data_IF_960709573609
#
_entry.id   IF_960709573609
#
_cell.length_a   1.000
_cell.length_b   1.000
_cell.length_c   1.000
_cell.angle_alpha   90.00
_cell.angle_beta   90.00
_cell.angle_gamma   90.00
#
_symmetry.space_group_name_H-M   'P 1'
#
loop_
_entity.id
_entity.type
_entity.pdbx_description
1 polymer ?
#
# COMPACT_ATOMS: atom_id res chain seq x y z
N UNK A 1 -48.76 -7.19 57.78
CA UNK A 1 -48.54 -5.98 56.73
C UNK A 1 -48.55 -6.87 55.41
N UNK A 2 -50.04 -6.94 54.42
CA UNK A 2 -50.16 -7.77 53.27
C UNK A 2 -49.76 -6.83 52.34
N UNK A 3 -48.88 -7.14 51.39
CA UNK A 3 -48.43 -6.03 50.16
C UNK A 3 -49.33 -6.99 48.62
N UNK A 4 -50.03 -6.41 48.19
CA UNK A 4 -50.45 -6.89 46.63
C UNK A 4 -49.68 -6.14 45.93
N UNK A 5 -48.79 -6.69 44.96
CA UNK A 5 -48.59 -6.24 43.63
C UNK A 5 -48.92 -6.85 42.32
N UNK A 6 -49.33 -5.36 41.51
CA UNK A 6 -49.38 -5.47 40.59
C UNK A 6 -48.61 -5.23 39.42
N UNK A 7 -48.18 -5.84 38.50
CA UNK A 7 -47.42 -5.87 37.29
C UNK A 7 -47.97 -4.98 36.27
N UNK A 8 -47.25 -3.83 36.29
CA UNK A 8 -47.65 -3.48 34.99
C UNK A 8 -46.98 -3.33 33.58
N UNK A 9 -47.06 -3.96 32.71
CA UNK A 9 -46.04 -3.84 31.76
C UNK A 9 -46.64 -2.70 30.74
N UNK A 10 -44.95 -2.61 30.06
CA UNK A 10 -45.16 -1.69 28.57
C UNK A 10 -45.50 -2.16 27.25
N UNK A 11 -46.11 -1.79 26.44
CA UNK A 11 -46.76 -2.43 25.62
C UNK A 11 -46.04 -1.57 23.95
N UNK A 12 -44.91 -2.19 23.70
CA UNK A 12 -43.99 -1.99 22.69
C UNK A 12 -45.07 -1.71 20.93
N UNK A 13 -45.09 -0.89 20.00
CA UNK A 13 -45.34 -1.05 18.43
C UNK A 13 -44.46 -2.22 17.76
N UNK A 14 -44.68 -2.85 16.66
CA UNK A 14 -44.24 -4.12 15.88
C UNK A 14 -42.74 -3.25 14.91
N UNK A 15 -41.95 -3.96 14.19
CA UNK A 15 -40.84 -3.60 13.87
C UNK A 15 -41.28 -3.77 12.02
N UNK A 16 -41.32 -2.31 11.44
CA UNK A 16 -41.45 -2.19 9.82
C UNK A 16 -40.10 -2.59 9.18
N UNK A 17 -39.73 -3.98 8.63
CA UNK A 17 -38.27 -3.83 8.14
C UNK A 17 -37.90 -3.77 6.65
N UNK A 18 -37.34 -2.99 6.22
CA UNK A 18 -36.66 -2.78 4.64
C UNK A 18 -35.55 -3.35 4.61
N UNK A 19 -34.77 -4.18 2.92
CA UNK A 19 -34.22 -4.40 3.19
C UNK A 19 -32.81 -3.92 1.96
N UNK A 20 -31.81 -4.30 1.61
CA UNK A 20 -30.94 -3.59 0.06
C UNK A 20 -29.65 -4.28 -0.04
N UNK A 21 -29.66 -4.39 -1.23
CA UNK A 21 -27.99 -4.91 -1.20
C UNK A 21 -26.97 -3.57 -1.35
N UNK A 22 -25.51 -3.67 -0.84
CA UNK A 22 -24.95 -2.62 -1.54
C UNK A 22 -23.45 -3.12 -1.85
N UNK A 23 -22.97 -3.17 -2.64
CA UNK A 23 -21.97 -3.58 -2.96
C UNK A 23 -20.74 -2.24 -2.71
N UNK A 24 -19.77 -2.79 -1.35
CA UNK A 24 -18.39 -2.07 -0.44
C UNK A 24 -18.03 -1.62 -1.18
N UNK A 25 -17.52 -2.75 -2.30
CA UNK A 25 -15.98 -2.37 -2.67
C UNK A 25 -16.64 -1.93 -4.36
N UNK A 26 -16.69 -1.10 -5.07
CA UNK A 26 -16.65 -0.67 -6.65
C UNK A 26 -15.06 -1.15 -7.31
N UNK A 27 -14.15 -1.12 -7.14
CA UNK A 27 -13.15 -1.70 -7.97
C UNK A 27 -13.21 -3.17 -7.92
N UNK A 28 -14.18 -4.02 -7.18
CA UNK A 28 -14.17 -5.46 -7.08
C UNK A 28 -15.96 -5.47 -7.40
N UNK A 29 -16.10 -5.17 -8.65
CA UNK A 29 -17.62 -5.36 -9.07
C UNK A 29 -18.04 -7.16 -9.30
N UNK A 30 -19.73 -7.22 -9.46
CA UNK A 30 -20.29 -8.32 -9.15
C UNK A 30 -20.06 -9.03 -10.17
N UNK A 31 -19.67 -8.78 -11.71
CA UNK A 31 -19.19 -9.49 -12.94
C UNK A 31 -17.31 -9.22 -12.95
N UNK A 32 -16.73 -10.51 -12.87
CA UNK A 32 -15.68 -10.55 -13.14
C UNK A 32 -15.34 -10.73 -14.89
N UNK A 33 -14.21 -9.89 -14.95
CA UNK A 33 -13.91 -10.63 -16.48
C UNK A 33 -12.68 -11.56 -16.23
N UNK A 34 -13.08 -12.62 -17.10
CA UNK A 34 -11.76 -13.73 -17.05
C UNK A 34 -10.91 -13.92 -17.94
N UNK A 35 -10.04 -14.14 -18.18
CA UNK A 35 -8.76 -14.11 -19.22
C UNK A 35 -8.50 -15.92 -19.18
N UNK A 36 -8.80 -16.28 -20.32
CA UNK A 36 -8.43 -17.80 -19.83
C UNK A 36 -7.08 -18.76 -20.28
N UNK A 37 -6.42 -17.99 -20.92
CA UNK A 37 -5.04 -18.57 -21.27
C UNK A 37 -4.23 -18.31 -20.04
N UNK A 38 -4.47 -17.24 -18.96
CA UNK A 38 -3.15 -17.42 -18.26
C UNK A 38 -3.92 -17.48 -16.45
N UNK A 39 -5.37 -17.66 -16.82
CA UNK A 39 -6.30 -18.05 -15.63
C UNK A 39 -6.27 -17.37 -14.53
N UNK A 40 -6.03 -15.35 -15.25
CA UNK A 40 -6.27 -14.53 -14.66
C UNK A 40 -7.33 -14.23 -14.24
N UNK A 41 -7.85 -13.02 -13.15
CA UNK A 41 -9.50 -12.60 -12.77
C UNK A 41 -9.09 -10.86 -12.73
N UNK A 42 -10.11 -10.50 -13.72
CA UNK A 42 -10.16 -8.94 -13.47
C UNK A 42 -11.53 -8.46 -13.17
N UNK A 43 -11.44 -8.12 -11.85
CA UNK A 43 -10.54 -8.42 -10.69
C UNK A 43 -10.18 -9.69 -9.92
N UNK A 44 -9.15 -9.96 -9.81
CA UNK A 44 -9.11 -11.22 -9.32
C UNK A 44 -9.38 -11.41 -7.62
N UNK A 45 -10.56 -11.58 -7.31
CA UNK A 45 -11.31 -12.09 -5.91
C UNK A 45 -10.32 -12.08 -4.62
N UNK A 46 -9.51 -13.42 -5.35
CA UNK A 46 -8.42 -13.76 -4.07
C UNK A 46 -7.50 -12.70 -3.64
N UNK A 47 -7.24 -11.81 -4.27
CA UNK A 47 -6.48 -10.25 -3.87
C UNK A 47 -6.97 -9.41 -3.59
N UNK A 48 -8.24 -8.68 -4.16
CA UNK A 48 -9.29 -7.63 -4.02
C UNK A 48 -10.44 -8.64 -4.43
N UNK A 49 -11.23 -8.32 -2.97
CA UNK A 49 -12.35 -9.55 -2.40
C UNK A 49 -13.27 -8.53 -2.79
N UNK A 50 -14.72 -9.38 -3.44
CA UNK A 50 -16.06 -8.62 -3.84
C UNK A 50 -16.86 -8.72 -2.43
N UNK A 51 -17.02 -6.86 -1.81
CA UNK A 51 -17.60 -7.49 -0.55
C UNK A 51 -19.14 -7.06 -0.70
N UNK A 52 -20.15 -7.54 -0.54
CA UNK A 52 -21.30 -7.05 -0.09
C UNK A 52 -22.47 -6.71 0.95
N UNK A 53 -22.81 -5.74 1.17
CA UNK A 53 -23.88 -5.81 2.39
C UNK A 53 -25.07 -5.82 2.10
N UNK A 54 -25.95 -6.49 3.04
CA UNK A 54 -27.36 -6.82 3.31
C UNK A 54 -27.37 -5.50 4.46
N UNK A 55 -27.69 -4.02 3.88
CA UNK A 55 -28.26 -3.18 4.86
C UNK A 55 -29.80 -3.60 5.27
N UNK A 56 -30.08 -3.84 6.35
CA UNK A 56 -31.34 -3.87 7.14
C UNK A 56 -32.08 -2.77 7.86
N UNK A 57 -32.73 -1.88 7.99
CA UNK A 57 -33.35 -1.01 8.30
C UNK A 57 -34.74 -1.38 8.71
N UNK A 58 -34.67 -1.23 10.22
CA UNK A 58 -36.39 -1.40 10.52
C UNK A 58 -36.59 -0.45 11.89
N UNK A 59 -37.63 -0.28 11.97
CA UNK A 59 -38.17 1.06 13.16
C UNK A 59 -39.73 0.73 13.31
N UNK A 60 -39.86 1.44 14.64
CA UNK A 60 -41.20 0.91 15.24
C UNK A 60 -41.58 2.17 15.32
N UNK A 61 -43.25 2.18 14.94
CA UNK A 61 -44.03 3.72 14.50
C UNK A 61 -43.88 4.23 16.09
N UNK A 62 -43.87 3.91 17.31
CA UNK A 62 -43.84 4.79 18.60
C UNK A 62 -42.60 5.08 19.28
N UNK A 63 -40.98 4.81 17.86
CA UNK A 63 -40.31 5.61 18.35
C UNK A 63 -39.22 4.66 19.35
N UNK A 64 -39.57 3.45 19.71
CA UNK A 64 -39.30 2.47 20.77
C UNK A 64 -37.81 1.98 20.11
N UNK A 65 -37.83 1.87 18.76
CA UNK A 65 -36.48 1.55 18.42
C UNK A 65 -35.19 2.30 17.71
N UNK A 66 -34.10 2.63 18.79
CA UNK A 66 -32.95 3.30 18.53
C UNK A 66 -32.06 3.29 17.60
N UNK A 67 -32.26 2.54 16.57
CA UNK A 67 -31.21 2.67 15.71
C UNK A 67 -31.95 1.85 14.19
N UNK A 68 -32.54 3.01 13.12
CA UNK A 68 -32.65 2.46 12.22
C UNK A 68 -31.92 1.10 11.28
N UNK A 69 -30.62 1.25 11.19
CA UNK A 69 -29.54 0.83 10.91
C UNK A 69 -29.58 -0.82 11.69
N UNK A 70 -29.82 -2.04 11.51
CA UNK A 70 -30.40 -3.05 12.42
C UNK A 70 -29.23 -4.11 12.16
N UNK A 71 -28.50 -4.27 11.34
CA UNK A 71 -27.58 -5.01 11.37
C UNK A 71 -26.68 -5.85 12.15
N UNK A 72 -26.51 -4.74 13.53
CA UNK A 72 -25.94 -5.32 14.68
C UNK A 72 -26.81 -6.40 15.64
N UNK A 73 -28.18 -6.55 15.03
CA UNK A 73 -29.71 -7.22 15.95
C UNK A 73 -29.75 -8.58 14.93
N UNK A 74 -29.10 -9.06 13.70
CA UNK A 74 -29.22 -10.07 13.12
C UNK A 74 -28.77 -10.99 13.74
N UNK A 75 -29.14 -12.50 13.59
CA UNK A 75 -28.90 -13.54 13.99
C UNK A 75 -29.10 -14.68 12.92
N UNK A 76 -28.64 -15.46 12.80
CA UNK A 76 -28.97 -16.87 12.08
C UNK A 76 -28.97 -16.68 10.61
N UNK A 77 -27.68 -15.60 10.49
CA UNK A 77 -26.97 -15.12 9.44
C UNK A 77 -26.84 -16.48 7.84
N UNK A 78 -27.56 -16.54 7.05
CA UNK A 78 -27.08 -17.43 5.85
C UNK A 78 -26.89 -16.82 4.79
N UNK A 79 -25.93 -16.99 3.98
CA UNK A 79 -26.14 -16.90 2.17
C UNK A 79 -26.04 -17.82 1.54
N UNK A 80 -26.76 -18.04 0.50
CA UNK A 80 -27.61 -18.66 -0.87
C UNK A 80 -26.87 -18.56 -1.68
N UNK A 81 -26.22 -19.13 -2.39
CA UNK A 81 -25.54 -19.40 -3.58
C UNK A 81 -26.25 -20.62 -4.59
N UNK A 82 -27.36 -20.02 -5.42
CA UNK A 82 -28.23 -20.83 -6.75
C UNK A 82 -29.02 -21.43 -5.78
N UNK A 83 -29.50 -20.97 -4.65
CA UNK A 83 -30.89 -21.55 -3.46
C UNK A 83 -30.22 -22.42 -2.95
N UNK A 84 -28.40 -22.69 -2.71
CA UNK A 84 -27.45 -24.05 -1.79
C UNK A 84 -27.16 -22.91 -0.71
N UNK A 85 -27.12 -23.39 0.53
CA UNK A 85 -26.54 -22.66 1.43
C UNK A 85 -25.02 -22.84 1.19
N UNK A 86 -24.47 -21.62 1.16
CA UNK A 86 -23.10 -21.20 0.74
C UNK A 86 -21.96 -22.31 1.54
N UNK A 87 -22.48 -22.32 3.23
CA UNK A 87 -21.37 -23.01 3.90
C UNK A 87 -20.76 -24.38 2.98
N UNK A 88 -22.21 -24.90 2.73
CA UNK A 88 -21.87 -26.57 2.74
C UNK A 88 -21.83 -26.92 0.83
N UNK A 89 -21.46 -25.53 0.06
CA UNK A 89 -20.94 -25.79 -1.07
C UNK A 89 -19.51 -26.27 -1.43
N UNK A 90 -18.74 -27.50 -1.72
CA UNK A 90 -17.24 -27.36 -1.58
C UNK A 90 -16.59 -26.38 -1.95
N UNK A 91 -16.77 -26.04 -3.29
CA UNK A 91 -15.88 -24.75 -4.40
C UNK A 91 -16.08 -23.37 -3.44
N UNK A 92 -16.91 -23.21 -2.23
CA UNK A 92 -16.77 -21.92 -1.20
C UNK A 92 -16.17 -22.25 -0.40
N UNK A 93 -15.41 -23.73 -0.07
CA UNK A 93 -14.50 -23.83 1.25
C UNK A 93 -13.57 -22.25 1.19
N UNK A 94 -13.34 -21.83 2.40
CA UNK A 94 -12.21 -20.86 2.32
C UNK A 94 -12.29 -19.74 1.17
N UNK A 95 -13.54 -19.47 0.71
CA UNK A 95 -13.38 -18.44 -0.11
C UNK A 95 -14.32 -17.11 -0.12
N UNK A 96 -15.22 -17.63 1.10
CA UNK A 96 -16.04 -16.12 1.66
C UNK A 96 -15.89 -16.16 3.03
N UNK A 97 -16.32 -15.09 3.60
CA UNK A 97 -16.25 -14.45 4.75
C UNK A 97 -17.45 -14.31 5.05
N UNK A 98 -18.22 -14.22 6.33
CA UNK A 98 -19.43 -13.43 6.68
C UNK A 98 -18.97 -12.52 7.99
N UNK A 99 -19.34 -11.28 7.48
CA UNK A 99 -19.44 -10.49 8.90
C UNK A 99 -20.22 -10.65 10.28
N UNK A 100 -19.89 -10.67 11.39
CA UNK A 100 -20.40 -11.18 12.10
C UNK A 100 -20.68 -9.70 13.56
N UNK A 101 -19.64 -8.53 13.44
CA UNK A 101 -19.58 -7.93 14.25
C UNK A 101 -20.50 -6.39 13.66
N UNK A 102 -21.24 -5.93 14.67
CA UNK A 102 -21.29 -4.15 14.74
C UNK A 102 -22.62 -4.30 13.66
N UNK A 103 -22.17 -3.34 12.62
CA UNK A 103 -23.04 -2.50 11.47
C UNK A 103 -22.45 -3.61 10.41
N UNK A 104 -21.74 -3.95 10.32
CA UNK A 104 -21.58 -4.94 9.26
C UNK A 104 -21.68 -6.67 9.27
N UNK A 105 -22.55 -6.93 10.26
CA UNK A 105 -23.27 -8.16 10.35
C UNK A 105 -23.90 -8.68 9.00
N UNK A 106 -23.66 -9.97 8.68
CA UNK A 106 -24.12 -10.64 7.50
C UNK A 106 -23.29 -10.01 6.08
N UNK A 107 -22.55 -9.22 6.21
CA UNK A 107 -21.54 -8.95 5.19
C UNK A 107 -21.07 -10.06 4.82
N UNK A 108 -20.98 -9.96 3.01
CA UNK A 108 -20.36 -11.53 1.90
C UNK A 108 -19.06 -10.79 2.07
N UNK A 109 -18.20 -11.25 2.05
CA UNK A 109 -16.76 -11.15 1.81
C UNK A 109 -16.45 -11.99 0.96
N UNK A 110 -16.50 -12.09 -0.72
CA UNK A 110 -16.48 -13.08 -1.61
C UNK A 110 -14.91 -13.37 -2.22
N UNK A 111 -14.14 -13.87 -1.91
CA UNK A 111 -12.92 -14.38 -2.56
C UNK A 111 -12.72 -15.30 -3.43
N UNK A 112 -13.92 -15.67 -4.14
CA UNK A 112 -13.89 -17.19 -5.10
C UNK A 112 -13.85 -16.38 -6.58
N UNK A 113 -12.81 -16.64 -7.05
CA UNK A 113 -13.30 -16.31 -8.68
C UNK A 113 -13.86 -17.51 -9.29
N UNK A 114 -15.15 -16.51 -10.79
CA UNK A 114 -15.51 -17.30 -11.02
C UNK A 114 -15.02 -18.25 -12.28
N UNK A 115 -15.80 -19.28 -13.18
CA UNK A 115 -15.19 -19.57 -13.98
C UNK A 115 -15.82 -18.86 -15.41
N UNK A 116 -14.96 -19.31 -16.46
CA UNK A 116 -15.75 -18.67 -17.47
C UNK A 116 -17.26 -18.40 -18.00
N UNK A 117 -17.75 -17.68 -18.14
CA UNK A 117 -19.26 -17.96 -18.47
C UNK A 117 -20.14 -18.48 -17.28
N UNK A 118 -19.61 -18.66 -16.02
CA UNK A 118 -20.31 -19.20 -14.50
C UNK A 118 -21.12 -17.71 -14.05
N UNK A 119 -22.10 -18.18 -13.61
CA UNK A 119 -23.35 -17.26 -13.07
C UNK A 119 -23.91 -18.46 -11.73
N UNK A 120 -23.71 -17.49 -10.77
CA UNK A 120 -24.23 -17.76 -9.16
C UNK A 120 -25.34 -16.46 -9.07
N UNK A 121 -26.70 -16.93 -7.99
CA UNK A 121 -27.26 -16.41 -7.79
C UNK A 121 -27.09 -16.22 -6.44
N UNK A 122 -26.73 -15.08 -5.39
CA UNK A 122 -26.29 -14.90 -4.26
C UNK A 122 -27.65 -14.26 -3.41
N UNK A 123 -28.53 -14.79 -2.03
CA UNK A 123 -29.34 -14.30 -1.62
C UNK A 123 -28.79 -14.53 -0.13
N UNK A 124 -29.30 -13.78 0.28
CA UNK A 124 -28.98 -13.48 2.27
C UNK A 124 -30.45 -13.78 3.00
N UNK A 125 -30.17 -14.87 3.83
CA UNK A 125 -31.29 -14.99 4.49
C UNK A 125 -31.00 -14.63 6.11
N UNK A 126 -31.43 -14.17 6.95
CA UNK A 126 -31.30 -14.14 8.60
C UNK A 126 -32.81 -13.49 9.33
N UNK A 127 -32.52 -13.25 10.47
CA UNK A 127 -33.53 -13.11 11.47
C UNK A 127 -33.27 -11.72 12.29
N UNK A 128 -34.05 -11.05 12.09
CA UNK A 128 -34.17 -9.77 12.56
C UNK A 128 -34.37 -10.18 14.24
N UNK A 129 -33.90 -9.89 15.53
CA UNK A 129 -34.05 -10.12 16.90
C UNK A 129 -35.09 -8.85 17.64
N UNK A 130 -36.27 -8.74 17.78
CA UNK A 130 -36.67 -7.58 18.49
C UNK A 130 -37.00 -8.22 19.72
N UNK A 131 -35.63 -7.56 20.72
CA UNK A 131 -35.48 -7.64 22.31
C UNK A 131 -36.41 -7.09 22.88
N UNK A 132 -37.57 -6.48 22.74
CA UNK A 132 -38.48 -5.51 23.35
C UNK A 132 -39.38 -6.66 22.93
N UNK A 133 -40.04 -7.20 22.07
CA UNK A 133 -41.30 -7.72 21.86
C UNK A 133 -40.83 -10.11 22.25
N UNK A 134 -39.66 -9.80 21.82
CA UNK A 134 -38.97 -11.04 21.66
C UNK A 134 -39.49 -12.05 20.33
N UNK A 135 -39.53 -11.01 19.64
CA UNK A 135 -39.96 -11.73 18.32
C UNK A 135 -39.21 -11.78 17.34
N UNK A 136 -38.82 -12.63 16.14
CA UNK A 136 -37.94 -12.66 15.40
C UNK A 136 -38.52 -12.42 13.96
N UNK A 137 -38.21 -11.29 13.02
CA UNK A 137 -38.27 -11.32 11.90
C UNK A 137 -37.25 -11.68 10.76
N UNK A 138 -37.89 -12.57 10.13
CA UNK A 138 -37.64 -13.09 8.76
C UNK A 138 -36.89 -12.08 8.08
N UNK A 139 -35.64 -11.90 7.40
CA UNK A 139 -34.92 -10.67 6.52
C UNK A 139 -34.33 -11.53 4.94
N UNK A 140 -34.82 -11.58 4.20
CA UNK A 140 -34.35 -11.94 2.88
C UNK A 140 -34.04 -10.58 1.22
N UNK A 141 -33.12 -10.91 1.33
CA UNK A 141 -32.66 -9.88 -0.25
C UNK A 141 -32.93 -10.17 -1.10
N UNK A 142 -33.35 -9.40 -2.20
CA UNK A 142 -33.46 -9.68 -3.68
C UNK A 142 -32.28 -10.60 -4.23
N UNK A 143 -32.82 -10.89 -4.97
CA UNK A 143 -31.26 -11.34 -5.89
C UNK A 143 -30.39 -11.08 -6.46
N UNK A 144 -28.84 -11.15 -5.69
CA UNK A 144 -27.84 -10.46 -6.60
C UNK A 144 -27.29 -11.68 -7.63
N UNK A 145 -26.55 -11.15 -8.54
CA UNK A 145 -26.15 -12.15 -9.68
C UNK A 145 -24.52 -11.62 -9.50
N UNK A 146 -23.66 -12.57 -9.19
CA UNK A 146 -22.45 -12.66 -9.21
C UNK A 146 -22.05 -13.58 -10.77
N UNK A 147 -21.12 -13.16 -11.81
CA UNK A 147 -21.23 -13.71 -12.81
C UNK A 147 -19.98 -13.38 -13.29
N UNK A 148 -19.20 -14.24 -14.69
CA UNK A 148 -18.21 -14.14 -15.18
C UNK A 148 -18.48 -13.57 -16.39
N UNK A 149 -17.92 -12.97 -17.30
CA UNK A 149 -17.78 -12.83 -18.77
C UNK A 149 -16.28 -13.47 -19.65
N UNK A 150 -16.63 -14.20 -20.47
CA UNK A 150 -14.89 -14.72 -21.05
C UNK A 150 -14.76 -12.96 -21.93
N UNK A 151 -13.43 -13.18 -22.02
CA UNK A 151 -12.63 -11.80 -22.68
C UNK A 151 -13.43 -11.83 -24.24
N UNK A 152 -13.90 -11.07 -24.61
CA UNK A 152 -14.18 -11.53 -26.85
C UNK A 152 -12.72 -11.79 -26.83
N UNK A 153 -12.59 -12.47 -28.20
CA UNK A 153 -11.29 -12.87 -29.05
C UNK A 153 -10.59 -11.56 -29.56
N UNK A 154 -11.65 -10.93 -29.32
CA UNK A 154 -10.77 -9.61 -30.30
C UNK A 154 -10.94 -8.55 -29.35
N UNK A 155 -11.04 -8.20 -27.90
CA UNK A 155 -10.80 -7.58 -27.18
C UNK A 155 -9.28 -7.42 -26.96
N UNK A 156 -8.62 -6.44 -26.81
CA UNK A 156 -7.82 -6.23 -26.39
C UNK A 156 -7.33 -5.47 -24.89
N UNK A 157 -6.16 -6.05 -23.96
CA UNK A 157 -5.90 -5.60 -22.70
C UNK A 157 -5.01 -5.23 -22.51
N UNK A 158 -4.32 -5.21 -21.56
CA UNK A 158 -3.15 -4.88 -20.95
C UNK A 158 -2.90 -5.41 -19.31
N UNK A 159 -2.02 -6.20 -19.55
CA UNK A 159 -1.23 -6.59 -18.21
C UNK A 159 -0.23 -6.42 -17.38
N UNK A 160 -0.17 -6.13 -16.39
CA UNK A 160 1.81 -5.54 -15.68
C UNK A 160 1.68 -6.68 -15.06
N UNK A 161 3.16 -7.69 -15.36
CA UNK A 161 3.89 -8.49 -14.60
C UNK A 161 4.30 -8.18 -12.98
N UNK A 162 3.55 -6.84 -12.57
CA UNK A 162 3.89 -6.86 -11.33
C UNK A 162 3.11 -5.85 -10.88
N UNK A 163 2.96 -5.47 -9.56
CA UNK A 163 2.24 -5.10 -8.42
C UNK A 163 1.29 -3.61 -9.42
N UNK A 164 0.18 -3.26 -9.18
CA UNK A 164 -0.33 -1.43 -9.88
C UNK A 164 0.11 -0.82 -8.86
N UNK A 165 0.51 -1.08 -7.74
CA UNK A 165 0.95 -0.36 -6.55
C UNK A 165 2.56 -0.92 -6.52
N UNK A 166 3.45 -0.16 -7.15
CA UNK A 166 4.93 -0.84 -6.55
C UNK A 166 5.69 0.38 -5.60
N UNK A 167 5.81 -0.45 -4.47
CA UNK A 167 6.36 0.50 -3.27
C UNK A 167 7.87 0.14 -3.14
N UNK A 168 8.74 1.63 -3.33
CA UNK A 168 9.85 1.33 -2.86
C UNK A 168 10.67 1.72 -1.58
N UNK A 169 10.91 0.53 -1.28
CA UNK A 169 12.16 1.24 0.20
C UNK A 169 13.57 0.95 -0.32
N UNK A 170 14.10 2.48 0.61
CA UNK A 170 15.14 2.35 0.60
C UNK A 170 16.32 1.30 1.50
N UNK A 171 15.43 0.70 2.55
CA UNK A 171 16.54 0.38 3.63
C UNK A 171 16.39 -1.36 2.71
N UNK A 172 15.80 -1.69 1.46
CA UNK A 172 15.95 -2.92 1.38
C UNK A 172 16.75 -2.97 0.06
N UNK A 173 16.96 -1.96 -0.47
CA UNK A 173 17.53 -1.58 -2.00
C UNK A 173 19.04 -2.29 -1.99
N UNK A 174 19.28 -3.76 -2.07
CA UNK A 174 21.18 -3.78 -2.10
C UNK A 174 21.73 -3.38 -3.37
N UNK A 175 20.89 -2.90 -4.62
CA UNK A 175 21.56 -1.92 -5.84
C UNK A 175 22.54 -0.79 -5.22
N UNK A 176 20.91 0.21 -4.52
CA UNK A 176 21.47 1.34 -3.89
C UNK A 176 22.82 1.20 -2.98
N UNK A 177 22.90 -0.05 -2.18
CA UNK A 177 23.88 0.09 -1.01
C UNK A 177 25.40 -0.61 -2.11
N UNK A 178 25.03 -1.38 -2.76
CA UNK A 178 26.12 -1.94 -3.71
C UNK A 178 26.77 -0.50 -4.52
N UNK A 179 26.10 0.39 -5.32
CA UNK A 179 26.88 1.29 -5.69
C UNK A 179 27.54 2.60 -5.06
N UNK A 180 26.11 2.32 -3.88
CA UNK A 180 27.25 3.61 -2.40
C UNK A 180 28.71 3.09 -2.25
N UNK A 181 29.03 1.65 -1.84
CA UNK A 181 29.73 0.60 -1.29
C UNK A 181 31.25 1.06 -2.81
N UNK A 182 30.69 0.94 -3.45
CA UNK A 182 31.86 1.11 -4.96
C UNK A 182 32.22 2.66 -4.75
N UNK A 183 31.30 3.72 -4.92
CA UNK A 183 31.49 4.87 -4.78
C UNK A 183 32.18 5.22 -3.58
N UNK A 184 32.05 4.77 -2.78
CA UNK A 184 33.22 4.94 -1.40
C UNK A 184 34.29 4.34 -1.07
N UNK A 185 34.55 3.65 -2.03
CA UNK A 185 35.89 3.00 -2.73
C UNK A 185 36.22 1.62 -1.30
N UNK A 186 35.02 0.98 -1.09
CA UNK A 186 34.80 -0.05 0.01
C UNK A 186 34.64 -1.09 -0.62
N UNK A 187 34.08 -1.29 -1.97
CA UNK A 187 34.04 -2.82 -3.11
C UNK A 187 34.81 -2.09 -4.13
N UNK A 188 35.14 -3.27 -5.16
CA UNK A 188 35.41 -3.14 -6.81
C UNK A 188 34.43 -3.21 -7.35
N UNK A 189 34.46 -2.35 -8.40
CA UNK A 189 33.29 -2.41 -9.13
C UNK A 189 33.51 -3.81 -9.98
N UNK A 190 32.47 -4.36 -9.85
CA UNK A 190 31.87 -5.97 -11.06
C UNK A 190 30.16 -6.11 -11.43
N UNK A 191 30.74 -5.93 -12.81
CA UNK A 191 29.74 -5.88 -12.75
C UNK A 191 28.46 -7.19 -13.17
N UNK A 192 28.81 -8.59 -12.83
CA UNK A 192 28.00 -9.52 -12.23
C UNK A 192 27.77 -9.16 -10.67
N UNK A 193 28.46 -8.78 -10.06
CA UNK A 193 28.39 -8.31 -8.58
C UNK A 193 27.04 -7.68 -8.72
N UNK A 194 26.91 -6.30 -9.54
CA UNK A 194 25.74 -5.52 -9.54
C UNK A 194 24.43 -6.18 -10.08
N UNK A 195 24.85 -6.94 -11.26
CA UNK A 195 23.43 -7.44 -11.69
C UNK A 195 22.94 -8.35 -10.97
N UNK A 196 23.67 -9.30 -9.94
CA UNK A 196 23.09 -9.91 -8.85
C UNK A 196 22.63 -9.28 -7.74
N UNK A 197 22.63 -7.83 -7.53
CA UNK A 197 21.83 -6.72 -6.77
C UNK A 197 20.12 -6.62 -6.96
N UNK A 198 19.99 -6.64 -8.79
CA UNK A 198 19.45 -5.97 -9.43
C UNK A 198 18.15 -6.93 -9.09
N UNK A 199 17.44 -6.84 -7.97
CA UNK A 199 16.14 -7.60 -7.59
C UNK A 199 14.81 -6.97 -7.09
N UNK A 200 13.52 -7.02 -6.46
CA UNK A 200 12.02 -6.86 -6.70
C UNK A 200 12.36 -5.14 -5.44
N UNK A 201 13.19 -5.20 -4.80
CA UNK A 201 13.58 -3.70 -4.19
C UNK A 201 14.46 -2.69 -4.72
N UNK A 202 15.61 -2.88 -6.16
CA UNK A 202 16.37 -2.47 -6.75
C UNK A 202 15.73 -0.97 -7.52
N UNK A 203 16.53 0.14 -7.09
CA UNK A 203 15.67 1.40 -8.12
C UNK A 203 15.61 1.20 -8.97
N UNK A 204 16.47 0.33 -9.84
CA UNK A 204 16.36 -0.19 -11.28
C UNK A 204 15.03 -0.63 -11.15
N UNK A 205 14.09 -0.07 -11.77
CA UNK A 205 12.73 -1.17 -11.66
C UNK A 205 12.28 -1.77 -13.00
N UNK A 206 12.29 -2.78 -13.64
CA UNK A 206 11.94 -3.16 -14.72
C UNK A 206 10.27 -3.87 -14.26
N UNK A 207 9.46 -3.06 -15.06
CA UNK A 207 8.03 -3.44 -14.78
C UNK A 207 7.90 -4.54 -16.40
N UNK A 208 7.44 -5.27 -15.98
CA UNK A 208 7.18 -5.97 -17.86
C UNK A 208 5.80 -5.71 -17.64
N UNK A 209 4.92 -5.37 -19.09
CA UNK A 209 3.67 -5.31 -19.54
C UNK A 209 3.42 -6.23 -20.53
N UNK A 210 2.33 -6.65 -20.69
CA UNK A 210 2.13 -7.70 -21.48
C UNK A 210 0.65 -6.99 -21.82
N UNK A 211 0.57 -7.49 -23.59
CA UNK A 211 -0.62 -7.11 -24.32
C UNK A 211 -1.24 -8.33 -24.71
N UNK A 212 -2.62 -8.37 -24.47
CA UNK A 212 -3.26 -9.57 -24.80
C UNK A 212 -4.42 -9.63 -25.86
N UNK A 213 -4.54 -10.06 -26.96
CA UNK A 213 -5.64 -9.95 -28.02
C UNK A 213 -6.72 -11.03 -27.91
N UNK A 214 -7.93 -11.16 -27.27
CA UNK A 214 -9.20 -12.01 -26.32
C UNK A 214 -7.97 -12.89 -24.90
N UNK A 215 -7.69 -13.67 -25.43
CA UNK A 215 -6.65 -14.34 -24.13
C UNK A 215 -5.40 -14.67 -24.67
N UNK A 216 -5.07 -14.34 -25.73
CA UNK A 216 -3.77 -14.65 -26.20
C UNK A 216 -2.61 -13.79 -25.92
N UNK A 217 -1.68 -13.18 -25.46
CA UNK A 217 -0.63 -12.66 -25.44
C UNK A 217 -0.16 -12.16 -26.51
N UNK A 218 0.11 -11.07 -27.42
CA UNK A 218 0.76 -10.82 -28.71
C UNK A 218 1.86 -10.19 -28.27
N UNK A 219 2.64 -10.00 -29.01
CA UNK A 219 4.36 -9.26 -29.62
C UNK A 219 4.44 -8.43 -30.16
N UNK A 220 3.40 -8.10 -31.36
CA UNK A 220 3.65 -7.49 -32.30
C UNK A 220 1.84 -6.90 -32.36
N UNK A 221 2.03 -6.06 -33.64
CA UNK A 221 0.41 -5.22 -34.53
C UNK A 221 -0.07 -4.56 -33.26
N UNK A 222 0.55 -3.83 -32.08
CA UNK A 222 0.39 -2.48 -31.27
C UNK A 222 1.49 -1.76 -30.75
N UNK A 223 1.74 -0.85 -30.94
CA UNK A 223 2.18 0.21 -29.49
C UNK A 223 1.76 0.51 -28.35
N UNK A 224 2.98 0.46 -27.12
CA UNK A 224 2.84 0.98 -26.20
C UNK A 224 2.90 2.70 -26.27
N UNK A 225 2.17 3.34 -25.61
CA UNK A 225 2.21 4.39 -25.33
C UNK A 225 2.22 5.06 -23.50
N UNK A 226 2.96 5.31 -23.02
CA UNK A 226 3.24 6.08 -21.70
C UNK A 226 2.76 7.28 -21.35
N UNK A 227 2.54 7.48 -20.56
CA UNK A 227 1.93 8.43 -19.43
C UNK A 227 1.80 8.53 -18.16
N UNK A 228 2.11 9.94 -17.96
CA UNK A 228 2.30 9.99 -16.27
C UNK A 228 1.24 10.86 -16.17
N UNK A 229 0.17 10.50 -15.05
CA UNK A 229 -1.00 11.20 -14.08
C UNK A 229 -0.88 12.21 -13.48
N UNK A 230 -1.20 13.33 -13.65
CA UNK A 230 -0.83 14.44 -12.81
C UNK A 230 -2.30 14.23 -11.81
N UNK A 231 -2.09 15.34 -10.39
CA UNK A 231 -3.18 15.20 -9.74
C UNK A 231 -4.27 15.29 -9.88
N UNK A 232 -4.66 16.23 -11.33
CA UNK A 232 -5.79 16.42 -12.03
C UNK A 232 -5.99 15.80 -12.54
N UNK A 233 -5.52 14.47 -12.80
CA UNK A 233 -6.36 13.48 -14.06
C UNK A 233 -5.93 14.12 -14.87
N UNK A 234 -4.83 14.41 -15.47
CA UNK A 234 -4.39 14.67 -17.09
C UNK A 234 -3.12 13.73 -16.95
N UNK A 235 -3.02 13.81 -18.18
CA UNK A 235 -2.46 12.42 -18.96
C UNK A 235 -0.84 13.18 -19.56
N UNK A 236 0.24 13.03 -19.30
CA UNK A 236 1.30 13.83 -19.74
C UNK A 236 2.07 12.91 -20.34
N UNK A 237 2.34 12.84 -21.84
CA UNK A 237 3.16 11.93 -22.60
C UNK A 237 4.46 11.52 -21.63
N UNK A 238 5.44 10.44 -21.42
CA UNK A 238 6.04 9.78 -20.26
C UNK A 238 7.24 9.77 -22.46
N UNK A 239 8.22 10.40 -21.59
CA UNK A 239 9.42 10.62 -22.71
C UNK A 239 10.54 9.80 -22.13
N UNK A 240 11.29 8.83 -22.78
CA UNK A 240 12.41 8.35 -22.68
C UNK A 240 13.63 9.36 -22.44
N UNK A 241 13.42 10.55 -22.35
CA UNK A 241 14.09 11.66 -22.04
C UNK A 241 13.63 11.89 -20.41
N UNK A 242 12.77 11.52 -20.28
CA UNK A 242 12.35 11.82 -18.58
C UNK A 242 12.95 11.26 -17.58
N UNK A 243 13.68 12.67 -16.66
CA UNK A 243 14.82 11.81 -16.09
C UNK A 243 14.33 10.48 -14.72
N UNK A 244 13.06 10.07 -14.66
CA UNK A 244 12.76 8.74 -13.90
C UNK A 244 12.70 7.44 -14.96
N UNK A 245 12.93 8.14 -16.16
CA UNK A 245 12.52 6.87 -17.61
C UNK A 245 14.08 6.47 -17.93
N UNK A 246 14.36 5.28 -17.87
CA UNK A 246 15.62 4.30 -18.30
C UNK A 246 15.35 4.07 -19.31
N UNK A 247 14.01 3.18 -19.83
CA UNK A 247 13.83 2.43 -21.07
C UNK A 247 12.09 2.47 -21.26
N UNK A 248 11.82 3.01 -22.58
CA UNK A 248 10.30 2.50 -22.77
C UNK A 248 9.97 1.45 -23.73
N UNK A 249 9.67 0.22 -23.89
CA UNK A 249 9.64 -0.70 -24.67
C UNK A 249 8.14 -1.19 -24.74
N UNK A 250 8.19 -1.77 -26.08
CA UNK A 250 6.86 -2.34 -26.57
C UNK A 250 6.02 -3.91 -25.50
N UNK A 251 7.17 -4.21 -24.80
CA UNK A 251 6.82 -5.31 -23.42
C UNK A 251 6.97 -5.23 -22.12
N UNK A 252 7.66 -3.70 -21.87
CA UNK A 252 8.22 -3.35 -20.52
C UNK A 252 8.18 -1.89 -20.41
N UNK A 253 8.41 -1.63 -19.29
CA UNK A 253 9.01 0.24 -19.15
C UNK A 253 9.93 -0.28 -17.79
N UNK A 254 11.23 0.86 -17.76
CA UNK A 254 12.36 1.03 -16.59
C UNK A 254 12.65 1.91 -16.09
N UNK A 255 11.96 1.81 -14.90
CA UNK A 255 12.48 3.04 -14.26
C UNK A 255 13.24 3.21 -13.11
N UNK A 256 14.20 4.61 -12.68
CA UNK A 256 15.01 4.96 -11.81
C UNK A 256 13.88 5.37 -10.21
N UNK A 257 13.59 4.34 -9.33
CA UNK A 257 12.69 4.83 -7.90
C UNK A 257 13.59 6.00 -7.49
N UNK A 258 15.13 6.13 -7.44
CA UNK A 258 14.97 7.16 -6.75
C UNK A 258 14.64 8.53 -6.80
N UNK A 259 14.47 8.62 -7.95
CA UNK A 259 13.92 10.09 -8.67
C UNK A 259 12.10 9.94 -8.65
N UNK A 260 11.80 9.16 -7.88
CA UNK A 260 10.25 8.96 -7.87
C UNK A 260 10.12 9.21 -6.04
N UNK A 261 9.44 10.39 -5.54
CA UNK A 261 8.64 10.37 -4.33
C UNK A 261 7.09 9.58 -4.20
N UNK A 262 6.62 10.21 -5.16
CA UNK A 262 5.20 9.11 -5.71
C UNK A 262 4.45 9.80 -6.83
N UNK A 263 4.29 8.60 -8.14
CA UNK A 263 3.85 9.27 -9.41
C UNK A 263 3.14 8.22 -9.89
N UNK A 264 1.67 8.28 -10.44
CA UNK A 264 0.89 7.47 -11.01
C UNK A 264 1.42 7.53 -12.86
N UNK A 265 1.06 6.28 -13.45
CA UNK A 265 1.53 5.88 -14.69
C UNK A 265 0.74 5.69 -15.28
N UNK A 266 0.10 5.80 -16.25
CA UNK A 266 -0.69 5.00 -17.44
C UNK A 266 -0.12 4.22 -18.76
N UNK A 267 -0.39 2.96 -19.16
CA UNK A 267 0.13 2.92 -20.27
C UNK A 267 -1.07 2.46 -21.18
N UNK A 268 -0.83 2.95 -22.28
CA UNK A 268 -2.14 2.44 -22.97
C UNK A 268 -1.70 1.94 -24.56
N UNK A 269 -2.33 1.04 -25.00
CA UNK A 269 -2.23 -0.18 -26.25
C UNK A 269 -2.55 0.29 -27.36
N UNK A 270 -2.03 0.92 -28.23
CA UNK A 270 -2.60 1.60 -29.57
C UNK A 270 -2.35 0.52 -31.06
N UNK A 271 -2.98 0.67 -31.44
CA UNK A 271 -4.01 -0.34 -32.93
C UNK A 271 -4.36 0.78 -33.84
N UNK A 272 -3.92 0.53 -35.16
CA UNK A 272 -3.97 1.34 -36.44
C UNK A 272 -4.47 3.13 -35.36
N UNK A 273 -3.41 3.62 -34.51
CA UNK A 273 -3.85 4.85 -34.14
C UNK A 273 -4.70 5.00 -33.15
N UNK A 274 -5.57 3.83 -32.40
CA UNK A 274 -6.93 4.13 -31.74
C UNK A 274 -6.40 3.46 -30.33
N UNK A 275 -6.76 3.86 -29.16
CA UNK A 275 -6.66 3.45 -27.64
C UNK A 275 -7.40 2.17 -27.60
N UNK A 276 -6.73 0.63 -27.19
CA UNK A 276 -7.63 -0.42 -27.56
C UNK A 276 -7.61 -1.04 -26.43
N UNK A 277 -6.70 -0.52 -25.13
CA UNK A 277 -6.40 -1.22 -24.19
C UNK A 277 -5.69 -0.06 -23.15
N UNK A 278 -5.81 -0.07 -22.11
CA UNK A 278 -5.37 1.18 -20.86
C UNK A 278 -5.28 0.17 -19.26
N UNK A 279 -4.03 0.39 -18.87
CA UNK A 279 -3.94 -0.46 -17.56
C UNK A 279 -2.99 0.93 -16.88
N UNK A 280 -3.57 1.89 -15.23
CA UNK A 280 -2.56 2.32 -14.36
C UNK A 280 -1.79 1.70 -13.56
N UNK A 281 -0.92 2.55 -13.00
CA UNK A 281 -0.05 2.18 -11.92
C UNK A 281 0.39 2.89 -11.12
N UNK A 282 0.83 2.80 -10.12
CA UNK A 282 1.51 3.87 -9.31
C UNK A 282 2.71 3.70 -8.31
N UNK A 283 3.64 4.52 -8.29
CA UNK A 283 4.77 4.21 -7.41
C UNK A 283 4.67 4.96 -6.49
N UNK A 284 5.34 4.49 -5.00
CA UNK A 284 5.33 5.36 -3.85
C UNK A 284 6.46 4.77 -3.03
N UNK A 285 7.11 6.36 -2.65
CA UNK A 285 8.30 5.37 -2.23
C UNK A 285 7.62 5.12 -0.23
N UNK A 286 8.20 4.36 -0.12
CA UNK A 286 7.83 4.08 1.79
C UNK A 286 9.20 4.29 2.65
N UNK A 287 8.48 5.36 3.69
CA UNK A 287 9.87 5.66 4.98
C UNK A 287 9.27 4.37 5.79
N UNK A 288 10.26 3.84 6.12
CA UNK A 288 10.05 2.76 7.31
C UNK A 288 10.30 3.58 8.46
N UNK A 289 9.31 2.90 9.87
CA UNK A 289 9.69 3.69 10.96
C UNK A 289 11.24 2.83 11.45
N UNK A 290 11.87 3.91 12.05
CA UNK A 290 13.38 3.37 12.18
C UNK A 290 13.99 3.53 14.15
N UNK A 291 14.84 3.25 14.32
CA UNK A 291 15.22 3.59 15.65
C UNK A 291 17.36 4.06 15.56
N UNK A 292 17.42 5.16 15.96
CA UNK A 292 18.45 5.47 15.55
C UNK A 292 18.96 5.77 17.67
N UNK A 293 20.79 5.38 17.63
CA UNK A 293 21.49 6.06 18.59
C UNK A 293 22.63 5.75 19.12
N UNK A 294 23.34 6.82 19.18
CA UNK A 294 24.69 6.42 19.64
C UNK A 294 25.01 5.40 20.38
N UNK A 295 26.51 5.30 20.29
CA UNK A 295 26.90 3.80 20.37
C UNK A 295 28.16 4.00 21.31
N UNK A 296 28.80 5.44 21.93
CA UNK A 296 29.63 5.20 22.58
C UNK A 296 29.07 5.71 23.89
N UNK A 297 28.96 4.92 24.83
CA UNK A 297 28.50 4.91 26.38
C UNK A 297 28.88 4.92 27.43
N UNK A 298 30.99 5.09 26.87
CA UNK A 298 31.76 5.95 28.06
C UNK A 298 31.87 7.46 28.79
N UNK A 299 31.78 7.36 29.45
CA UNK A 299 32.08 8.63 30.39
C UNK A 299 33.18 9.35 30.13
N UNK A 300 33.51 11.07 30.41
CA UNK A 300 34.44 11.69 29.47
C UNK A 300 35.40 11.96 30.70
N UNK A 301 36.61 11.53 31.12
CA UNK A 301 37.79 12.14 31.97
C UNK A 301 37.72 13.43 32.03
N UNK A 302 37.76 14.29 32.87
CA UNK A 302 38.54 15.73 32.48
C UNK A 302 40.01 15.84 31.61
N UNK A 303 40.79 14.71 31.39
CA UNK A 303 41.72 14.94 30.85
C UNK A 303 41.56 14.91 29.09
N UNK A 304 40.20 14.25 28.23
CA UNK A 304 40.22 14.09 27.25
C UNK A 304 39.76 15.39 26.78
N UNK A 305 40.20 15.80 25.26
CA UNK A 305 40.02 16.89 24.71
C UNK A 305 38.69 16.42 23.64
N UNK A 306 39.28 15.24 22.75
CA UNK A 306 38.07 15.07 21.81
C UNK A 306 37.29 13.64 22.49
N UNK A 307 35.79 13.37 21.54
CA UNK A 307 35.29 12.29 21.41
C UNK A 307 34.53 12.40 20.24
N UNK A 308 35.20 10.43 19.81
CA UNK A 308 34.13 10.27 18.85
C UNK A 308 33.24 9.12 19.16
N UNK A 309 32.37 9.31 18.04
CA UNK A 309 30.83 8.03 18.22
C UNK A 309 30.30 7.56 16.94
N UNK A 310 29.80 6.75 17.19
CA UNK A 310 29.06 6.16 15.87
C UNK A 310 27.77 5.99 16.24
N UNK A 311 27.09 6.12 15.31
CA UNK A 311 25.32 5.76 15.01
C UNK A 311 25.28 4.48 14.45
N UNK A 312 24.01 3.86 15.52
CA UNK A 312 23.63 2.63 15.34
C UNK A 312 22.15 2.76 14.81
N UNK A 313 21.99 2.49 13.61
CA UNK A 313 20.17 2.28 12.84
C UNK A 313 19.77 1.10 12.96
N UNK A 314 18.47 0.68 13.60
CA UNK A 314 17.96 -0.50 13.81
C UNK A 314 16.71 -0.33 12.95
N UNK A 315 15.97 -0.64 11.86
CA UNK A 315 14.86 -1.01 11.36
C UNK A 315 14.22 -2.34 11.08
N UNK A 316 13.00 -2.44 11.22
CA UNK A 316 13.16 -4.25 11.16
C UNK A 316 12.94 -5.19 12.16
N UNK A 317 14.07 -4.38 13.09
CA UNK A 317 14.58 -5.61 14.12
C UNK A 317 16.17 -6.06 13.00
N UNK A 318 16.86 -5.56 12.58
CA UNK A 318 17.40 -5.37 11.46
C UNK A 318 18.56 -4.42 11.50
N UNK A 319 19.88 -4.70 12.18
CA UNK A 319 21.14 -3.87 12.36
C UNK A 319 21.14 -3.24 10.88
N UNK A 320 21.18 -1.69 10.38
CA UNK A 320 21.40 -1.28 8.97
C UNK A 320 22.42 -0.97 9.23
N UNK A 321 23.56 -1.48 8.18
CA UNK A 321 24.96 -1.67 7.61
C UNK A 321 25.77 0.20 7.36
N UNK A 322 24.56 0.20 6.57
CA UNK A 322 25.53 2.03 5.82
C UNK A 322 24.23 3.05 5.53
N UNK A 323 23.23 3.47 7.09
CA UNK A 323 22.70 4.24 7.39
C UNK A 323 22.61 5.47 6.82
N UNK A 324 23.98 6.02 6.28
CA UNK A 324 24.00 7.28 6.18
C UNK A 324 23.52 7.50 4.11
N UNK A 325 23.18 6.28 3.61
CA UNK A 325 23.18 5.90 2.15
C UNK A 325 21.33 6.47 2.35
N UNK A 326 20.62 6.47 3.26
CA UNK A 326 19.11 6.74 3.00
C UNK A 326 18.94 7.57 4.55
N UNK A 327 19.48 8.28 5.21
CA UNK A 327 19.37 9.16 5.86
C UNK A 327 20.05 10.34 6.30
N UNK A 328 19.33 11.09 6.25
CA UNK A 328 20.62 12.27 6.63
C UNK A 328 20.68 12.64 8.24
N UNK A 329 21.70 12.40 8.98
CA UNK A 329 22.04 12.20 9.93
C UNK A 329 23.05 13.16 10.84
N UNK A 330 21.91 13.85 11.29
CA UNK A 330 22.80 15.10 11.96
C UNK A 330 23.34 14.75 13.74
N UNK A 331 24.62 15.10 13.63
CA UNK A 331 25.09 15.10 15.16
C UNK A 331 25.58 16.54 16.13
N UNK A 332 24.68 16.15 17.24
CA UNK A 332 24.59 17.68 18.01
C UNK A 332 25.01 17.30 19.78
N UNK A 333 25.12 18.00 20.21
CA UNK A 333 25.23 17.78 21.93
C UNK A 333 24.53 19.32 22.67
N UNK A 334 24.06 18.73 23.72
CA UNK A 334 23.55 19.54 24.86
C UNK A 334 24.63 19.47 26.06
N UNK A 335 24.83 20.86 26.34
CA UNK A 335 25.74 20.81 28.05
C UNK A 335 24.82 22.30 28.81
N UNK A 336 25.06 22.32 29.85
CA UNK A 336 24.81 23.29 30.98
C UNK A 336 24.81 24.49 29.95
N UNK A 337 25.94 25.01 29.21
CA UNK A 337 26.47 26.30 28.27
C UNK A 337 25.87 26.27 27.06
N UNK A 338 25.57 25.54 26.33
CA UNK A 338 25.18 25.08 25.24
C UNK A 338 24.06 23.86 24.81
N UNK A 339 22.94 24.47 23.59
CA UNK A 339 22.05 23.68 23.54
C UNK A 339 22.02 23.88 22.23
N UNK A 340 21.89 22.30 20.97
CA UNK A 340 21.62 21.99 19.93
C UNK A 340 22.59 22.17 18.81
N UNK A 341 24.08 22.12 19.92
CA UNK A 341 25.18 22.31 18.77
C UNK A 341 25.90 21.73 17.94
N UNK A 342 25.08 21.80 16.77
CA UNK A 342 25.56 20.92 15.47
C UNK A 342 27.38 20.70 15.20
N UNK A 343 27.93 19.85 14.71
CA UNK A 343 28.68 19.18 14.82
C UNK A 343 29.06 18.54 13.27
N UNK A 344 28.72 17.38 12.94
CA UNK A 344 29.02 17.29 11.53
C UNK A 344 27.33 15.89 10.99
N UNK A 345 27.48 15.92 9.95
CA UNK A 345 26.43 14.86 9.06
C UNK A 345 27.43 13.43 8.89
N UNK A 346 27.04 12.58 8.97
CA UNK A 346 26.42 11.54 8.58
C UNK A 346 26.58 10.09 10.46
N UNK A 347 26.81 9.14 9.20
CA UNK A 347 27.30 7.53 10.76
C UNK A 347 28.27 7.93 11.82
N UNK A 348 29.11 8.89 11.31
CA UNK A 348 29.98 8.72 12.70
C UNK A 348 30.68 10.41 12.84
N UNK A 349 30.60 10.90 14.22
CA UNK A 349 31.29 12.11 14.77
C UNK A 349 32.31 12.11 15.36
N UNK A 350 33.61 13.17 15.32
CA UNK A 350 34.36 13.68 16.42
C UNK A 350 34.03 15.19 16.61
N UNK A 351 34.67 15.36 17.86
CA UNK A 351 34.03 16.85 18.15
C UNK A 351 35.00 17.00 19.55
N UNK A 352 35.63 18.50 19.43
CA UNK A 352 36.61 18.63 20.23
C UNK A 352 35.29 19.08 21.50
N UNK A 353 36.11 18.49 22.79
CA UNK A 353 35.03 18.78 24.19
C UNK A 353 34.83 20.17 24.50
N UNK A 354 36.24 20.66 24.56
CA UNK A 354 36.62 22.71 24.70
C UNK A 354 35.53 23.27 23.97
N UNK A 355 34.93 22.62 22.47
CA UNK A 355 33.44 23.22 21.81
C UNK A 355 32.00 23.51 22.47
N UNK A 356 31.77 22.25 23.18
CA UNK A 356 30.82 21.68 23.75
C UNK A 356 29.98 22.76 24.89
N UNK A 357 30.36 23.28 25.62
CA UNK A 357 30.27 24.37 26.78
C UNK A 357 30.48 23.29 27.82
N UNK A 358 30.87 21.86 27.80
CA UNK A 358 30.91 21.17 29.00
C UNK A 358 31.46 22.13 29.76
N UNK A 359 31.29 21.90 31.27
CA UNK A 359 31.40 22.74 32.72
C UNK A 359 32.47 21.81 32.89
N UNK A 360 33.05 22.56 34.02
CA UNK A 360 34.16 22.00 34.72
C UNK A 360 33.53 21.51 36.39
N UNK A 361 32.22 21.55 37.02
CA UNK A 361 32.13 21.75 37.95
C UNK A 361 30.83 20.56 38.62
N UNK A 362 30.18 20.16 39.45
CA UNK A 362 29.52 19.14 39.54
C UNK A 362 27.88 19.67 38.73
N UNK A 363 27.90 21.08 38.89
CA UNK A 363 26.30 21.70 38.43
C UNK A 363 26.48 21.42 36.61
N UNK A 364 27.49 21.26 36.09
CA UNK A 364 27.96 21.54 34.72
C UNK A 364 28.84 20.40 33.89
N UNK A 365 28.81 19.81 34.85
CA UNK A 365 29.87 18.37 34.23
C UNK A 365 29.28 17.78 33.12
N UNK A 366 28.16 17.89 32.02
CA UNK A 366 27.06 16.93 32.06
C UNK A 366 27.46 16.78 30.08
N UNK A 367 27.18 16.08 29.43
CA UNK A 367 26.89 16.38 28.12
C UNK A 367 26.10 15.10 27.68
N UNK A 368 25.44 15.31 27.06
CA UNK A 368 24.59 14.60 25.94
C UNK A 368 24.30 14.94 24.88
N UNK A 369 25.03 13.37 24.08
CA UNK A 369 25.46 13.27 22.65
C UNK A 369 24.06 12.61 21.89
N UNK A 370 23.46 13.06 20.90
CA UNK A 370 22.67 12.84 20.06
C UNK A 370 22.53 12.90 18.83
N UNK A 371 21.99 11.82 18.28
CA UNK A 371 22.00 11.98 16.56
C UNK A 371 20.33 12.54 16.18
N UNK A 372 20.27 13.38 15.37
CA UNK A 372 18.23 13.47 14.56
C UNK A 372 18.81 12.69 13.54
N UNK A 373 18.11 12.25 12.88
CA UNK A 373 17.97 11.62 11.45
C UNK A 373 16.55 11.42 11.45
N UNK A 374 16.65 12.01 9.98
CA UNK A 374 15.44 12.39 8.52
C UNK A 374 15.83 11.09 7.55
N UNK A 375 14.56 10.51 6.89
CA UNK A 375 15.02 10.05 5.96
C UNK A 375 14.97 11.07 4.54
N UNK A 376 16.19 10.43 3.63
CA UNK A 376 16.50 11.62 2.51
C UNK A 376 14.91 11.22 1.41
N UNK A 377 15.21 12.32 1.33
CA UNK A 377 13.99 12.99 0.11
C UNK A 377 14.62 12.04 -1.52
N UNK A 378 13.62 12.28 -2.40
CA UNK A 378 13.96 11.75 -3.28
C UNK A 378 15.10 12.47 -3.96
N UNK A 379 15.94 12.12 -4.89
CA UNK A 379 17.13 12.49 -5.48
C UNK A 379 16.05 13.47 -6.60
N UNK A 380 17.11 14.31 -6.97
CA UNK A 380 16.80 15.47 -7.86
C UNK A 380 18.45 15.11 -8.87
N UNK A 381 17.93 15.80 -10.15
CA UNK A 381 18.83 15.84 -10.94
C UNK A 381 19.54 17.63 -11.14
N UNK A 382 20.77 17.42 -11.28
CA UNK A 382 21.59 18.06 -11.05
C UNK A 382 21.46 19.56 -11.96
N UNK A 383 21.34 20.42 -11.80
CA UNK A 383 20.69 21.63 -13.06
C UNK A 383 21.68 22.79 -12.24
N UNK A 384 21.85 23.78 -13.83
CA UNK A 384 22.74 24.83 -13.11
C UNK A 384 21.75 25.78 -13.56
N UNK A 385 21.72 27.17 -13.14
CA UNK A 385 20.76 28.01 -13.30
C UNK A 385 19.83 28.67 -14.19
N UNK A 386 20.36 28.11 -15.49
CA UNK A 386 19.61 28.18 -16.69
C UNK A 386 18.50 26.85 -16.87
N UNK A 387 18.98 25.65 -16.28
CA UNK A 387 18.47 24.29 -16.52
C UNK A 387 19.02 23.75 -17.10
N UNK A 388 19.51 23.49 -17.50
CA UNK A 388 21.17 22.63 -18.01
C UNK A 388 21.51 21.18 -17.29
N UNK A 389 21.60 20.46 -17.49
CA UNK A 389 21.87 19.23 -16.26
C UNK A 389 23.16 18.87 -16.82
N UNK A 390 23.61 18.96 -15.58
CA UNK A 390 25.45 18.22 -15.30
C UNK A 390 25.21 17.12 -15.68
N UNK A 391 26.22 16.45 -16.74
CA UNK A 391 26.60 15.29 -16.87
C UNK A 391 28.07 14.93 -16.59
N UNK A 392 28.51 13.53 -16.37
CA UNK A 392 29.74 13.30 -16.87
C UNK A 392 30.24 12.50 -18.11
N UNK A 393 29.38 13.06 -19.32
CA UNK A 393 29.44 12.75 -20.91
C UNK A 393 28.37 11.59 -20.92
N UNK A 394 28.20 10.33 -19.68
CA UNK A 394 27.57 9.34 -20.10
C UNK A 394 25.97 9.51 -18.97
N UNK A 395 26.08 10.08 -18.07
CA UNK A 395 24.80 9.79 -17.10
C UNK A 395 24.89 11.47 -16.12
N UNK A 396 23.67 11.41 -16.28
CA UNK A 396 23.17 12.55 -15.62
C UNK A 396 23.40 12.70 -13.48
N UNK A 397 23.91 13.43 -13.38
CA UNK A 397 24.51 13.95 -11.68
C UNK A 397 23.25 14.33 -10.85
N UNK A 398 23.10 13.16 -10.39
CA UNK A 398 21.85 12.78 -9.41
C UNK A 398 22.17 13.17 -7.98
N UNK A 399 21.38 14.24 -7.35
CA UNK A 399 21.65 14.12 -5.23
C UNK A 399 20.29 14.53 -4.46
N UNK A 400 20.37 14.20 -3.50
CA UNK A 400 19.60 14.24 -2.42
C UNK A 400 20.01 15.75 -1.58
#
# INVERSE_FOLDING_TARGET
MESGKKRIRLEFAPLNTAVSVLLVTPNSPLVQVVNTFNSQYEPDRTLTPTVILPQVVANASDGSWPQPHSNQYLADMKWYADGVDISTIADWTGKYEIGTVGSQKGMLTIKRNLNPGEQITLVFKAKLADQRLGVNYPIETDPVILSSSVKSQDQFSISIGDSQIIRYDMFKDKLLEYDYLVAQGRATENAAARAACIDENAYIRRIPITVNRGDRPITSGYTLKFYRVNANLTTVDLLATDDDVIELANDHITLDLRLVAKADYLVKAVVDNRDVAQIQFSVNRVFQAFNIRPTNGISISPSDTERADTAMVDCDGNVIANPEVMLRMIWKTDSAGKTGLVHNEGERTAFQLGTTGIGDNYTNDWLDVYVEADHKSEFSVATDENGDVFTDGTDDFIFN
#
